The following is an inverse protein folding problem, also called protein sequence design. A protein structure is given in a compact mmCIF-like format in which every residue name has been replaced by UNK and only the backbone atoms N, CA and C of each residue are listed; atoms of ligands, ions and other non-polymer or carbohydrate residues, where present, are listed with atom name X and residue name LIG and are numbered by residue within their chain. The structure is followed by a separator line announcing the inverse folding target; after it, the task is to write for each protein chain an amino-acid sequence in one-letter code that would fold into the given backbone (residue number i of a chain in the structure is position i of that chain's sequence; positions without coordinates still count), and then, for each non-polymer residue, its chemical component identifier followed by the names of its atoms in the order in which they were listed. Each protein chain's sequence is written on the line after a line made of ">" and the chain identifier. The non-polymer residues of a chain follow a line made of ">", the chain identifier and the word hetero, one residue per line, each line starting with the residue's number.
data_IF_316630527431
#
_entry.id   IF_316630527431
#
_cell.length_a   1.000
_cell.length_b   1.000
_cell.length_c   1.000
_cell.angle_alpha   90.00
_cell.angle_beta   90.00
_cell.angle_gamma   90.00
#
_symmetry.space_group_name_H-M   'P 1'
#
loop_
_entity.id
_entity.type
_entity.pdbx_description
1 polymer ?
#
# COMPACT_ATOMS: atom_id res chain seq x y z
N UNK A 1 11.81 -6.49 -7.78
CA UNK A 1 12.31 -6.26 -6.12
C UNK A 1 13.13 -7.53 -6.26
N UNK A 2 14.25 -7.82 -5.22
CA UNK A 2 15.52 -8.74 -5.07
C UNK A 2 14.54 -9.86 -4.23
N UNK A 3 15.50 -10.74 -3.88
CA UNK A 3 15.56 -12.27 -3.19
C UNK A 3 15.41 -11.78 -1.37
N UNK A 4 16.16 -11.45 -1.41
CA UNK A 4 16.50 -10.98 -0.13
C UNK A 4 15.41 -9.59 0.36
N UNK A 5 15.32 -8.66 -0.39
CA UNK A 5 13.57 -8.00 -0.10
C UNK A 5 12.53 -8.31 0.80
N UNK A 6 12.43 -9.27 -0.71
CA UNK A 6 11.38 -10.09 -0.59
C UNK A 6 11.04 -10.92 0.86
N UNK A 7 12.32 -11.35 0.88
CA UNK A 7 12.38 -12.17 2.18
C UNK A 7 12.09 -10.95 3.29
N UNK A 8 12.52 -10.41 3.35
CA UNK A 8 12.79 -9.56 4.85
C UNK A 8 11.40 -9.17 5.01
N UNK A 9 10.49 -8.23 3.99
CA UNK A 9 9.11 -7.84 3.69
C UNK A 9 7.91 -9.30 4.40
N UNK A 10 8.36 -10.07 3.97
CA UNK A 10 7.84 -11.26 4.77
C UNK A 10 7.95 -11.81 5.99
N UNK A 11 9.32 -11.68 5.93
CA UNK A 11 9.48 -12.30 7.67
C UNK A 11 8.99 -10.99 8.47
N UNK A 12 9.12 -9.80 7.94
CA UNK A 12 8.76 -8.49 8.89
C UNK A 12 7.09 -8.50 8.99
N UNK A 13 6.11 -8.79 8.13
CA UNK A 13 4.85 -9.40 8.28
C UNK A 13 4.62 -10.44 8.86
N UNK A 14 4.91 -11.46 8.51
CA UNK A 14 5.08 -12.58 10.19
C UNK A 14 5.05 -12.51 11.61
N UNK A 15 6.47 -11.75 11.30
CA UNK A 15 6.30 -11.07 13.04
C UNK A 15 5.26 -10.35 13.62
N UNK A 16 4.66 -9.07 12.64
CA UNK A 16 4.01 -8.62 12.78
C UNK A 16 2.28 -9.10 13.34
N UNK A 17 2.01 -10.31 12.77
CA UNK A 17 0.85 -10.91 13.19
C UNK A 17 1.11 -11.42 14.59
N UNK A 18 1.75 -11.56 15.31
CA UNK A 18 1.96 -11.94 16.87
C UNK A 18 2.34 -10.93 17.37
N UNK A 19 2.75 -9.60 16.99
CA UNK A 19 3.93 -8.80 17.84
C UNK A 19 3.42 -7.54 17.16
N UNK A 20 3.87 -6.48 18.03
CA UNK A 20 3.89 -4.65 17.92
C UNK A 20 5.21 -4.79 17.24
N UNK A 21 4.77 -3.59 16.04
CA UNK A 21 6.49 -2.70 15.28
C UNK A 21 7.08 -1.79 16.69
N UNK A 22 6.73 -1.79 17.59
CA UNK A 22 7.46 -0.96 18.56
C UNK A 22 8.35 -2.02 19.14
N UNK A 23 8.37 -3.46 19.16
CA UNK A 23 8.86 -4.44 19.80
C UNK A 23 10.18 -5.15 18.93
N UNK A 24 10.26 -4.72 17.52
CA UNK A 24 10.93 -4.88 17.08
C UNK A 24 12.75 -4.36 18.00
N UNK A 25 13.96 -5.58 17.43
CA UNK A 25 15.11 -4.75 18.05
C UNK A 25 15.99 -5.13 16.53
N UNK A 26 15.81 -3.85 16.02
CA UNK A 26 16.50 -3.76 14.61
C UNK A 26 17.68 -4.89 14.37
N UNK A 27 18.51 -4.50 15.25
CA UNK A 27 19.62 -4.83 15.02
C UNK A 27 20.08 -6.38 15.31
N UNK A 28 18.99 -7.59 15.92
CA UNK A 28 18.28 -8.65 16.05
C UNK A 28 17.83 -9.09 14.59
N UNK A 29 17.00 -8.37 14.44
CA UNK A 29 16.21 -8.81 13.63
C UNK A 29 16.56 -8.66 11.93
N UNK A 30 17.83 -7.72 12.04
CA UNK A 30 18.08 -8.21 11.03
C UNK A 30 19.63 -8.72 10.81
N UNK A 31 20.18 -9.46 11.61
CA UNK A 31 21.36 -10.06 12.05
C UNK A 31 21.71 -11.00 10.51
N UNK A 32 20.45 -11.92 10.21
CA UNK A 32 20.73 -12.88 9.09
C UNK A 32 20.18 -12.38 7.86
N UNK A 33 19.87 -11.34 7.66
CA UNK A 33 19.44 -10.33 6.45
C UNK A 33 20.25 -9.49 5.85
N UNK A 34 20.82 -9.69 4.35
CA UNK A 34 21.69 -9.34 3.51
C UNK A 34 20.86 -8.02 2.72
N UNK A 35 20.21 -7.12 3.41
CA UNK A 35 19.21 -6.17 3.09
C UNK A 35 20.26 -4.88 3.16
N UNK A 36 20.98 -4.32 2.60
CA UNK A 36 21.59 -3.23 2.86
C UNK A 36 20.51 -1.82 3.00
N UNK A 37 21.01 -0.75 4.09
CA UNK A 37 20.06 0.40 4.00
C UNK A 37 18.71 0.09 5.08
N UNK A 38 18.45 -0.54 5.74
CA UNK A 38 17.93 -0.88 6.76
C UNK A 38 18.27 -0.11 8.25
N UNK A 39 18.24 1.37 8.45
CA UNK A 39 18.61 1.94 9.59
C UNK A 39 17.67 2.18 10.55
N UNK A 40 15.99 2.06 10.05
CA UNK A 40 14.89 2.47 11.16
C UNK A 40 13.65 1.56 11.27
N UNK A 41 13.10 1.16 11.54
CA UNK A 41 11.31 0.37 11.43
C UNK A 41 10.49 0.99 10.53
N UNK A 42 10.80 2.49 10.38
CA UNK A 42 10.41 3.43 9.01
C UNK A 42 10.49 2.31 7.44
N UNK A 43 12.14 1.91 7.46
CA UNK A 43 12.80 1.36 6.26
C UNK A 43 11.66 -0.05 6.06
N UNK A 44 11.72 -1.01 7.22
CA UNK A 44 11.02 -2.11 7.28
C UNK A 44 9.94 -1.90 6.40
N UNK A 45 9.15 -0.69 6.96
CA UNK A 45 8.12 -0.73 6.46
C UNK A 45 7.72 -0.23 4.85
N UNK A 46 8.85 0.93 4.34
CA UNK A 46 9.24 1.10 2.76
C UNK A 46 9.19 -0.44 2.11
N UNK A 47 10.07 -0.87 2.96
CA UNK A 47 10.28 -2.45 2.05
C UNK A 47 8.69 -3.09 1.81
N UNK A 48 7.99 -3.39 3.04
CA UNK A 48 6.98 -3.72 3.15
C UNK A 48 6.08 -3.20 1.93
N UNK A 49 5.76 -1.92 1.78
CA UNK A 49 5.36 -1.26 0.71
C UNK A 49 5.76 -1.69 -0.81
N UNK A 50 7.06 -1.75 -0.56
CA UNK A 50 7.68 -2.13 -2.26
C UNK A 50 7.16 -3.26 -2.55
N UNK A 51 7.07 -4.59 -1.54
CA UNK A 51 6.60 -5.75 -1.01
C UNK A 51 5.26 -5.66 -1.78
N UNK A 52 4.65 -4.93 -1.55
CA UNK A 52 2.80 -5.18 -1.91
C UNK A 52 2.85 -4.09 -3.26
N UNK A 53 3.89 -3.23 -3.71
CA UNK A 53 4.01 -2.68 -5.18
C UNK A 53 4.33 -3.97 -6.04
N UNK A 54 5.41 -4.41 -5.48
CA UNK A 54 5.63 -5.84 -6.45
C UNK A 54 4.25 -6.90 -6.74
N UNK A 55 3.79 -7.41 -5.62
CA UNK A 55 2.43 -8.27 -5.61
C UNK A 55 1.58 -7.84 -6.56
N UNK A 56 1.40 -6.41 -6.81
CA UNK A 56 0.39 -5.87 -7.20
C UNK A 56 0.65 -5.98 -8.84
N UNK A 57 2.29 -5.61 -8.80
CA UNK A 57 2.41 -6.00 -10.59
C UNK A 57 2.37 -7.45 -11.09
N UNK A 58 2.75 -8.46 -10.21
CA UNK A 58 2.30 -9.37 -10.77
C UNK A 58 0.62 -10.06 -10.69
N UNK A 59 0.11 -9.21 -9.94
CA UNK A 59 -1.64 -9.65 -10.46
C UNK A 59 -2.32 -8.94 -11.58
N UNK A 60 -1.57 -7.73 -11.87
CA UNK A 60 -2.10 -6.82 -13.12
C UNK A 60 -1.40 -7.22 -14.58
N UNK A 61 -0.97 -8.44 -14.44
CA UNK A 61 -0.14 -9.16 -15.93
C UNK A 61 -1.63 -8.88 -16.77
N UNK A 62 -2.74 -9.26 -16.40
CA UNK A 62 -3.44 -9.84 -17.41
C UNK A 62 -4.89 -8.93 -16.90
N UNK A 63 -4.71 -7.87 -16.87
CA UNK A 63 -6.15 -6.66 -16.59
C UNK A 63 -6.78 -6.27 -17.83
N UNK A 64 -7.78 -6.49 -18.29
CA UNK A 64 -8.24 -5.93 -19.24
C UNK A 64 -8.47 -4.40 -19.62
N UNK A 65 -8.69 -4.15 -20.70
CA UNK A 65 -8.45 -2.52 -21.05
C UNK A 65 -10.03 -2.33 -20.79
N UNK A 66 -10.05 -1.47 -19.84
CA UNK A 66 -11.42 -0.76 -19.78
C UNK A 66 -11.10 0.96 -19.80
N UNK A 67 -12.61 1.59 -19.12
CA UNK A 67 -12.19 3.03 -18.71
C UNK A 67 -11.09 3.59 -17.95
N UNK A 68 -10.58 4.55 -18.17
CA UNK A 68 -9.36 4.87 -16.50
C UNK A 68 -9.79 4.68 -15.59
N UNK A 69 -11.13 5.02 -15.31
CA UNK A 69 -12.02 5.11 -13.67
C UNK A 69 -11.94 3.76 -13.62
N UNK A 70 -12.72 2.15 -14.08
CA UNK A 70 -12.65 0.98 -13.66
C UNK A 70 -11.54 0.51 -13.88
N UNK A 71 -10.34 0.47 -14.62
CA UNK A 71 -9.13 0.14 -14.15
C UNK A 71 -8.61 0.74 -13.05
N UNK A 72 -8.83 1.92 -12.93
CA UNK A 72 -8.37 2.25 -11.12
C UNK A 72 -9.33 1.56 -10.25
N UNK A 73 -10.36 1.75 -10.40
CA UNK A 73 -11.40 0.57 -9.13
C UNK A 73 -10.65 -0.99 -9.25
N UNK A 74 -10.31 -1.33 -10.30
CA UNK A 74 -9.87 -2.86 -10.25
C UNK A 74 -8.29 -3.21 -9.88
N UNK A 75 -7.93 -1.92 -9.97
CA UNK A 75 -6.15 -1.88 -9.32
C UNK A 75 -6.06 -1.77 -7.90
N UNK A 76 -7.28 -0.61 -7.39
CA UNK A 76 -7.27 -0.16 -5.87
C UNK A 76 -7.90 -1.65 -5.39
N UNK A 77 -8.83 -2.16 -5.96
CA UNK A 77 -9.15 -3.41 -5.19
C UNK A 77 -8.76 -4.50 -4.82
N UNK A 78 -7.77 -4.90 -6.22
CA UNK A 78 -6.29 -5.52 -5.87
C UNK A 78 -5.24 -5.48 -5.45
N UNK A 79 -5.05 -4.22 -4.68
CA UNK A 79 -4.15 -3.46 -3.40
C UNK A 79 -4.52 -4.18 -2.22
N UNK A 80 -6.23 -3.32 -2.15
CA UNK A 80 -6.96 -3.95 -0.81
C UNK A 80 -6.73 -5.38 -0.37
N UNK A 81 -7.06 -6.64 -1.88
CA UNK A 81 -6.96 -7.82 -1.85
C UNK A 81 -5.51 -8.13 -1.10
N UNK A 82 -4.02 -7.76 -1.59
CA UNK A 82 -2.96 -7.98 -1.36
C UNK A 82 -3.12 -7.36 0.49
N UNK A 83 -3.59 -6.50 0.62
CA UNK A 83 -3.11 -6.11 2.22
C UNK A 83 -3.79 -6.88 2.89
N UNK A 84 -5.27 -7.23 2.69
CA UNK A 84 -6.21 -8.18 3.32
C UNK A 84 -5.39 -9.69 3.47
N UNK A 85 -4.45 -10.08 2.68
CA UNK A 85 -3.55 -11.15 2.76
C UNK A 85 -2.71 -11.18 4.07
N UNK A 86 -2.22 -9.63 4.55
CA UNK A 86 -1.92 -9.71 5.66
C UNK A 86 -2.55 -9.20 6.55
N UNK A 87 -3.67 -8.87 6.95
CA UNK A 87 -4.56 -8.17 7.47
C UNK A 87 -3.86 -7.73 8.44
N UNK A 88 -3.99 -8.37 9.54
CA UNK A 88 -3.23 -8.33 11.25
C UNK A 88 -2.05 -7.41 11.32
N UNK A 89 -1.00 -7.75 10.01
CA UNK A 89 0.13 -7.23 10.26
C UNK A 89 0.11 -5.41 9.95
N UNK A 90 -0.70 -5.68 8.37
CA UNK A 90 -1.19 -4.01 8.19
C UNK A 90 -1.61 -3.13 9.21
N UNK A 91 -2.52 -3.69 9.65
CA UNK A 91 -3.45 -3.23 11.13
C UNK A 91 -2.55 -2.72 12.00
N UNK A 92 -1.51 -3.34 12.40
CA UNK A 92 -0.57 -3.53 13.46
C UNK A 92 0.53 -2.16 13.10
N UNK A 93 0.40 -2.02 11.60
CA UNK A 93 1.34 -0.57 10.88
C UNK A 93 0.54 0.42 11.08
N UNK A 94 -0.31 0.42 10.60
CA UNK A 94 -1.42 1.59 10.62
C UNK A 94 -1.77 2.12 12.11
N UNK A 95 -2.08 1.20 13.47
CA UNK A 95 -2.02 1.51 14.71
C UNK A 95 -0.77 1.95 15.20
N UNK A 96 0.63 1.36 14.45
CA UNK A 96 1.71 2.09 14.81
C UNK A 96 2.21 3.86 14.89
N UNK A 97 1.35 4.28 13.59
CA UNK A 97 1.13 5.30 13.07
C UNK A 97 0.56 6.12 13.65
N UNK A 98 -0.81 5.68 13.64
CA UNK A 98 -1.90 6.40 14.50
C UNK A 98 -1.50 6.96 15.62
N UNK A 99 -0.74 6.34 16.53
CA UNK A 99 0.39 6.55 17.82
C UNK A 99 1.46 7.84 17.66
N UNK A 100 2.04 7.95 16.15
CA UNK A 100 3.10 8.38 15.66
C UNK A 100 3.37 8.80 14.71
N UNK A 101 2.18 9.73 14.67
CA UNK A 101 1.89 10.24 13.31
C UNK A 101 3.19 11.00 12.01
N UNK A 102 4.50 11.38 13.22
CA UNK A 102 5.78 11.88 12.58
C UNK A 102 6.10 10.98 11.86
N UNK A 103 6.48 9.68 11.87
CA UNK A 103 6.21 8.62 10.82
C UNK A 103 6.33 8.52 9.31
N UNK A 104 4.96 8.53 8.85
CA UNK A 104 4.58 9.37 8.51
C UNK A 104 5.10 9.69 7.50
N UNK A 105 5.37 11.06 7.55
CA UNK A 105 6.16 11.94 7.01
C UNK A 105 7.43 11.58 6.06
N UNK A 106 7.76 10.63 6.88
CA UNK A 106 9.16 9.95 5.99
C UNK A 106 8.57 8.75 4.82
N UNK A 107 7.65 8.72 5.39
CA UNK A 107 6.50 7.17 3.89
C UNK A 107 6.34 8.11 3.05
N UNK A 108 5.89 9.65 3.03
CA UNK A 108 5.09 10.00 1.43
C UNK A 108 5.71 9.85 0.87
N UNK A 109 7.04 10.27 0.57
CA UNK A 109 7.38 10.33 -1.11
C UNK A 109 7.85 8.68 -1.62
N UNK A 110 7.68 7.68 -0.72
CA UNK A 110 7.53 6.20 -0.91
C UNK A 110 5.72 5.48 -1.59
N UNK A 111 4.89 6.56 -0.45
CA UNK A 111 3.55 6.23 -0.80
C UNK A 111 2.96 6.89 -1.86
N UNK A 112 3.95 8.38 -2.24
CA UNK A 112 3.24 9.11 -3.61
C UNK A 112 3.94 7.81 -4.79
N UNK A 113 4.87 7.26 -4.91
CA UNK A 113 5.80 6.75 -5.91
C UNK A 113 4.65 5.31 -6.15
N UNK A 114 3.83 4.62 -5.07
CA UNK A 114 3.00 3.72 -5.15
C UNK A 114 1.89 4.39 -5.88
N UNK A 115 1.36 5.20 -5.26
CA UNK A 115 -0.02 5.79 -6.44
C UNK A 115 0.47 6.48 -8.02
N UNK A 116 1.50 6.46 -8.05
CA UNK A 116 2.18 6.79 -9.43
C UNK A 116 2.36 5.51 -10.53
N UNK A 117 2.49 4.66 -9.50
CA UNK A 117 2.60 3.25 -9.88
C UNK A 117 1.06 2.84 -10.91
N UNK A 118 -0.11 2.73 -9.51
CA UNK A 118 -1.31 3.00 -9.80
C UNK A 118 -1.95 3.64 -11.10
N UNK A 119 -1.73 4.78 -10.59
CA UNK A 119 -2.11 5.88 -11.83
C UNK A 119 -0.99 5.44 -13.53
N UNK A 120 -0.20 4.19 -13.54
CA UNK A 120 0.12 4.43 -14.75
C UNK A 120 -0.19 3.05 -14.98
N UNK A 121 -0.25 2.40 -14.37
CA UNK A 121 -1.06 0.89 -15.08
C UNK A 121 -3.08 1.29 -15.49
N UNK A 122 -3.58 2.23 -14.90
CA UNK A 122 -4.77 2.75 -15.25
C UNK A 122 -4.79 3.33 -16.14
N UNK A 123 -3.68 3.69 -17.13
CA UNK A 123 -3.17 4.61 -18.11
C UNK A 123 -3.42 5.92 -18.20
N UNK A 124 -3.25 6.36 -16.29
CA UNK A 124 -3.25 8.10 -16.58
C UNK A 124 -1.91 8.55 -16.25
N UNK A 125 -1.91 9.68 -17.30
CA UNK A 125 -0.20 10.38 -17.40
C UNK A 125 -0.04 10.72 -15.86
N UNK A 126 0.99 10.54 -15.09
CA UNK A 126 1.10 11.69 -13.69
C UNK A 126 2.23 12.93 -13.89
N UNK A 127 2.44 13.11 -15.48
CA UNK A 127 3.31 14.33 -15.70
C UNK A 127 2.50 15.60 -16.06
N UNK A 128 3.34 16.65 -16.22
CA UNK A 128 2.57 17.71 -15.51
C UNK A 128 1.72 18.26 -14.54
N UNK A 129 1.53 19.53 -14.99
CA UNK A 129 0.38 20.16 -13.61
C UNK A 129 -0.65 19.24 -13.24
N UNK A 130 -1.66 18.66 -14.47
CA UNK A 130 -3.14 18.05 -14.13
C UNK A 130 -2.72 16.32 -13.72
N UNK A 131 -1.32 16.00 -13.87
CA UNK A 131 -0.87 14.45 -13.55
C UNK A 131 -0.63 14.81 -12.28
N UNK A 132 0.17 15.97 -11.66
CA UNK A 132 -0.01 16.00 -9.78
C UNK A 132 -1.28 16.31 -9.51
N UNK A 133 -2.24 17.13 -9.93
CA UNK A 133 -3.67 16.78 -9.20
C UNK A 133 -4.25 15.50 -9.56
N UNK A 134 -3.94 14.97 -10.39
CA UNK A 134 -4.70 13.34 -10.59
C UNK A 134 -3.60 12.59 -9.54
N UNK A 135 -2.69 12.31 -9.62
CA UNK A 135 -2.16 11.90 -8.35
C UNK A 135 -2.33 12.29 -6.52
N UNK A 136 -2.48 13.36 -6.27
CA UNK A 136 -2.60 13.98 -5.34
C UNK A 136 -4.84 13.25 -5.48
N UNK A 137 -5.65 13.59 -5.98
CA UNK A 137 -6.85 12.63 -5.95
C UNK A 137 -6.75 11.29 -5.43
N UNK A 138 -5.53 10.33 -6.49
CA UNK A 138 -5.99 9.09 -6.71
C UNK A 138 -5.22 8.44 -4.64
N UNK A 139 -4.33 9.86 -4.41
CA UNK A 139 -3.79 9.58 -2.72
C UNK A 139 -5.06 10.04 -2.49
N UNK A 140 -6.05 10.82 -1.99
CA UNK A 140 -6.79 10.85 -1.24
C UNK A 140 -7.58 9.80 -1.07
N UNK A 141 -8.21 9.66 -2.54
CA UNK A 141 -9.04 8.57 -2.58
C UNK A 141 -8.73 7.25 -1.56
N UNK A 142 -7.67 6.57 -2.09
CA UNK A 142 -6.58 5.44 -1.39
C UNK A 142 -6.76 6.01 -0.28
N UNK A 143 -6.48 6.34 0.67
CA UNK A 143 -6.14 6.96 1.99
C UNK A 143 -7.72 7.02 2.24
N UNK A 144 -8.72 7.05 1.95
CA UNK A 144 -10.05 7.71 2.89
C UNK A 144 -10.47 6.19 2.58
N UNK A 145 -10.45 5.42 1.37
CA UNK A 145 -11.02 3.91 1.22
C UNK A 145 -10.11 3.30 2.44
N UNK A 146 -9.01 3.19 2.49
CA UNK A 146 -7.95 2.56 3.73
C UNK A 146 -8.62 2.32 4.90
N UNK A 147 -8.87 3.58 5.53
CA UNK A 147 -9.83 3.80 6.44
C UNK A 147 -11.22 3.07 6.34
N UNK A 148 -11.68 3.03 5.34
CA UNK A 148 -12.65 2.11 5.72
C UNK A 148 -12.45 0.53 5.41
N UNK A 149 -11.07 0.54 4.79
CA UNK A 149 -10.95 -0.87 4.41
C UNK A 149 -10.66 -1.27 6.42
N UNK A 150 -9.82 -0.63 6.82
CA UNK A 150 -9.22 -0.63 7.96
C UNK A 150 -10.13 -1.32 9.22
N UNK A 151 -11.61 -0.92 8.91
CA UNK A 151 -12.76 -0.98 9.49
C UNK A 151 -13.69 -2.50 9.00
N UNK A 152 -13.52 -2.75 7.59
CA UNK A 152 -14.00 -3.67 6.77
C UNK A 152 -13.87 -4.96 7.70
N UNK A 153 -14.54 -5.63 8.31
CA UNK A 153 -14.62 -7.03 8.90
C UNK A 153 -14.92 -8.12 7.62
N UNK A 154 -15.76 -7.85 6.57
CA UNK A 154 -16.44 -8.50 5.53
C UNK A 154 -15.10 -9.09 5.09
N UNK A 155 -15.14 -10.25 4.75
CA UNK A 155 -14.06 -10.85 4.08
C UNK A 155 -14.12 -10.37 2.09
N UNK A 156 -15.32 -10.15 1.67
CA UNK A 156 -15.61 -9.52 0.45
C UNK A 156 -15.42 -7.61 0.52
N UNK A 157 -14.87 -7.66 1.37
CA UNK A 157 -14.67 -6.06 1.20
C UNK A 157 -15.57 -5.17 0.65
N UNK A 158 -16.89 -5.52 1.05
CA UNK A 158 -18.10 -4.60 0.60
C UNK A 158 -18.31 -3.31 0.94
N UNK A 159 -18.03 -3.04 1.95
CA UNK A 159 -18.11 -1.33 2.41
C UNK A 159 -16.83 -0.36 1.77
N UNK A 160 -15.59 -1.53 1.49
CA UNK A 160 -14.70 -1.09 1.00
C UNK A 160 -14.81 -0.56 -0.49
N UNK A 161 -15.14 -2.11 -1.08
CA UNK A 161 -15.54 -1.85 -2.50
C UNK A 161 -16.73 -0.76 -2.54
N UNK A 162 -17.59 -0.54 -1.66
CA UNK A 162 -18.70 0.92 -2.24
C UNK A 162 -18.32 1.90 -2.22
N UNK A 163 -17.87 2.13 -0.57
CA UNK A 163 -16.92 3.74 -0.92
C UNK A 163 -16.18 4.07 -2.14
N UNK A 164 -15.29 2.86 -2.56
CA UNK A 164 -14.01 3.25 -3.52
C UNK A 164 -14.83 3.71 -5.05
N UNK A 165 -15.96 2.74 -5.24
CA UNK A 165 -16.59 3.19 -6.07
C UNK A 165 -17.36 4.83 -5.98
N UNK A 166 -17.89 4.72 -4.97
CA UNK A 166 -18.57 5.79 -5.05
C UNK A 166 -17.78 7.06 -5.00
N UNK A 167 -16.25 6.99 -4.71
CA UNK A 167 -15.04 8.34 -4.37
C UNK A 167 -14.95 8.08 -5.81
N UNK A 168 -14.80 6.94 -6.67
CA UNK A 168 -13.87 7.52 -8.18
C UNK A 168 -14.84 8.12 -9.57
N UNK A 169 -16.45 7.67 -8.86
CA UNK A 169 -17.51 8.34 -9.71
C UNK A 169 -18.07 10.07 -9.51
N UNK A 170 -17.36 10.16 -8.49
CA UNK A 170 -17.11 11.89 -8.13
C UNK A 170 -16.02 12.61 -9.04
N UNK A 171 -14.98 11.61 -8.86
CA UNK A 171 -14.24 12.45 -10.17
C UNK A 171 -14.35 12.60 -11.53
N UNK A 172 -14.97 11.79 -11.96
CA UNK A 172 -15.18 11.85 -13.68
C UNK A 172 -16.34 12.91 -13.71
N UNK A 173 -16.82 13.36 -13.25
CA UNK A 173 -18.03 15.14 -12.99
C UNK A 173 -17.00 16.20 -12.70
#
# INVERSE_FOLDING_TARGET
>A
MNKNKIFLAKKTLQYLEKKKLRDINLKNFLSNTKVPNMNNKIDLISNINDFFDFQLKKSLVNIEKSSQRDMLFEIMMARYDILNEYRTSVKNIINYFMSRPQGVLKLIPKLIESKILIATFANINPSGIQGVIKIKIIFVVYYITLFTWFNDENESLEKTMSVLDKYLNNIEK
#
